data_IF_056574528361
#
_entry.id   IF_056574528361
#
_cell.length_a   1.000
_cell.length_b   1.000
_cell.length_c   1.000
_cell.angle_alpha   90.00
_cell.angle_beta   90.00
_cell.angle_gamma   90.00
#
_symmetry.space_group_name_H-M   'P 1'
#
loop_
_entity.id
_entity.type
_entity.pdbx_description
1 polymer ?
#
# COMPACT_ATOMS: atom_id res chain seq x y z
N UNK A 1 18.57 3.27 1.85
CA UNK A 1 17.61 3.09 2.98
C UNK A 1 15.90 3.18 2.39
N UNK A 2 15.41 2.47 2.79
CA UNK A 2 13.90 2.08 2.28
C UNK A 2 12.75 2.74 3.97
N UNK A 3 11.67 3.06 3.28
CA UNK A 3 10.57 3.70 4.34
C UNK A 3 9.69 2.55 4.11
N UNK A 4 9.11 1.79 5.15
CA UNK A 4 8.32 0.47 5.03
C UNK A 4 6.83 1.00 5.18
N UNK A 5 5.81 0.78 3.98
CA UNK A 5 4.77 1.23 3.71
C UNK A 5 3.78 -0.10 4.35
N UNK A 6 4.09 -0.90 3.76
CA UNK A 6 2.77 -2.31 3.79
C UNK A 6 4.04 -3.31 3.79
N UNK A 7 3.71 -4.70 5.05
CA UNK A 7 4.48 -5.76 4.82
C UNK A 7 3.56 -6.83 5.62
N UNK A 8 3.51 -8.13 4.63
CA UNK A 8 2.68 -9.08 4.56
C UNK A 8 3.46 -10.34 4.79
N UNK A 9 2.99 -11.50 5.23
CA UNK A 9 3.92 -12.57 5.00
C UNK A 9 3.53 -13.59 6.01
N UNK A 10 4.15 -14.71 5.74
CA UNK A 10 3.54 -15.77 6.90
C UNK A 10 4.24 -15.57 7.98
N UNK A 11 3.40 -15.71 9.01
CA UNK A 11 3.34 -15.25 10.62
C UNK A 11 3.58 -17.04 11.27
N UNK A 12 4.47 -16.84 12.36
CA UNK A 12 5.23 -17.88 13.08
C UNK A 12 3.43 -18.33 13.73
N UNK A 13 3.47 -19.83 13.73
CA UNK A 13 2.34 -20.27 14.70
C UNK A 13 1.94 -19.74 15.90
N UNK A 14 2.97 -19.76 16.50
CA UNK A 14 3.35 -19.67 17.94
C UNK A 14 2.93 -18.07 18.16
N UNK A 15 3.88 -17.11 17.64
CA UNK A 15 3.65 -15.87 18.22
C UNK A 15 3.45 -15.42 16.33
N UNK A 16 1.67 -14.64 16.10
CA UNK A 16 1.45 -14.34 15.39
C UNK A 16 2.11 -13.27 14.46
N UNK A 17 2.58 -12.56 15.44
CA UNK A 17 3.86 -11.10 15.36
C UNK A 17 5.09 -11.17 14.69
N UNK A 18 5.56 -12.56 14.39
CA UNK A 18 6.76 -12.89 14.26
C UNK A 18 6.39 -13.70 13.03
N UNK A 19 7.06 -12.50 11.46
CA UNK A 19 7.09 -12.91 10.36
C UNK A 19 8.32 -14.33 10.45
N UNK A 20 7.65 -15.13 9.88
CA UNK A 20 8.79 -16.34 9.18
C UNK A 20 9.50 -16.31 7.98
N UNK A 21 8.43 -15.60 6.74
CA UNK A 21 8.76 -15.35 5.43
C UNK A 21 8.00 -14.32 5.17
N UNK A 22 8.51 -13.18 4.53
CA UNK A 22 7.93 -12.10 3.52
C UNK A 22 7.26 -12.59 2.18
N UNK A 23 5.96 -12.40 2.11
CA UNK A 23 5.17 -12.35 0.52
C UNK A 23 5.09 -11.01 0.09
N UNK A 24 5.22 -10.23 0.92
CA UNK A 24 4.92 -8.76 0.28
C UNK A 24 5.58 -7.64 0.84
N UNK A 25 6.21 -7.07 0.11
CA UNK A 25 6.82 -5.80 1.13
C UNK A 25 6.31 -4.34 -0.06
N UNK A 26 5.58 -3.14 0.53
CA UNK A 26 5.58 -2.09 -0.37
C UNK A 26 6.50 -1.15 0.80
N UNK A 27 7.19 -0.33 -0.15
CA UNK A 27 8.23 0.80 0.61
C UNK A 27 8.35 1.83 -0.45
N UNK A 28 8.96 2.95 -0.07
CA UNK A 28 9.93 4.08 -0.36
C UNK A 28 11.29 4.14 -0.36
N UNK A 29 11.84 4.08 -1.54
CA UNK A 29 12.96 3.94 -1.41
C UNK A 29 13.36 5.67 -1.43
N UNK A 30 14.68 5.70 -0.37
CA UNK A 30 14.91 7.21 0.54
C UNK A 30 16.38 7.87 -0.04
N UNK A 31 16.40 7.14 -1.35
CA UNK A 31 17.32 7.23 -2.37
C UNK A 31 17.08 8.02 -3.75
N UNK A 32 15.94 7.32 -4.61
CA UNK A 32 15.35 7.88 -5.68
C UNK A 32 14.24 8.44 -5.34
N UNK A 33 13.25 8.08 -4.18
CA UNK A 33 12.05 8.50 -3.66
C UNK A 33 10.77 7.29 -4.53
N UNK A 34 11.54 6.68 -5.40
CA UNK A 34 10.37 5.80 -5.91
C UNK A 34 9.79 4.44 -5.39
N UNK A 35 8.53 3.96 -5.34
CA UNK A 35 7.57 3.22 -4.45
C UNK A 35 8.42 1.84 -4.93
N UNK A 36 8.42 0.87 -3.92
CA UNK A 36 8.40 -0.34 -4.50
C UNK A 36 7.23 -1.28 -4.00
N UNK A 37 7.31 -2.11 -5.26
CA UNK A 37 6.44 -3.16 -4.87
C UNK A 37 6.98 -4.08 -5.18
N UNK A 38 7.54 -4.81 -3.76
CA UNK A 38 8.44 -6.28 -3.87
C UNK A 38 7.78 -7.77 -3.34
N UNK A 39 7.42 -8.70 -4.44
CA UNK A 39 6.83 -10.26 -3.65
C UNK A 39 8.07 -11.22 -4.16
N UNK A 40 8.95 -10.70 -4.77
CA UNK A 40 9.87 -11.88 -5.73
C UNK A 40 11.24 -11.10 -5.57
N UNK A 41 12.26 -11.96 -6.13
CA UNK A 41 13.87 -11.73 -6.52
C UNK A 41 13.93 -11.20 -7.87
N UNK A 42 14.03 -10.25 -7.83
CA UNK A 42 15.41 -9.73 -7.02
C UNK A 42 14.64 -8.52 -5.92
N UNK A 43 13.57 -8.29 -6.29
CA UNK A 43 13.24 -7.36 -5.59
C UNK A 43 13.39 -7.35 -3.84
N UNK A 44 12.84 -8.77 -3.71
CA UNK A 44 12.44 -9.38 -2.03
C UNK A 44 12.76 -10.30 -2.58
N UNK A 45 14.12 -10.25 -1.20
CA UNK A 45 14.90 -11.70 -1.34
C UNK A 45 14.62 -12.25 0.24
N UNK A 46 13.97 -13.04 0.90
CA UNK A 46 13.94 -13.73 2.06
C UNK A 46 15.14 -14.47 2.34
N UNK A 47 15.61 -14.02 3.69
CA UNK A 47 16.68 -14.98 4.27
C UNK A 47 15.91 -15.70 5.42
N UNK A 48 17.04 -16.20 6.42
CA UNK A 48 17.09 -16.74 7.39
C UNK A 48 16.21 -16.05 8.19
N UNK A 49 14.94 -16.80 9.70
CA UNK A 49 14.61 -15.90 10.28
C UNK A 49 13.41 -14.83 9.94
N UNK A 50 12.68 -14.57 9.35
CA UNK A 50 11.95 -13.76 8.52
C UNK A 50 12.94 -12.04 7.72
N UNK A 51 14.27 -12.28 7.94
CA UNK A 51 14.97 -11.23 7.55
C UNK A 51 15.18 -11.19 6.25
N UNK A 52 15.01 -9.72 5.53
CA UNK A 52 15.25 -9.96 3.78
C UNK A 52 15.93 -9.00 3.47
N UNK A 53 16.42 -8.80 2.19
CA UNK A 53 16.84 -8.34 1.15
C UNK A 53 16.32 -7.07 0.68
N UNK A 54 15.80 -6.13 0.25
CA UNK A 54 15.01 -5.29 -0.30
C UNK A 54 16.02 -4.46 -1.64
N UNK A 55 16.25 -4.65 -2.90
CA UNK A 55 16.68 -4.12 -3.62
C UNK A 55 15.67 -3.31 -4.93
N UNK A 56 15.70 -2.04 -4.70
CA UNK A 56 15.26 -0.75 -5.48
C UNK A 56 15.59 -1.24 -7.22
N UNK A 57 14.70 -1.43 -7.60
CA UNK A 57 14.86 -1.69 -9.31
C UNK A 57 15.67 -0.38 -10.07
N UNK A 58 15.10 0.94 -9.74
CA UNK A 58 15.14 2.01 -10.26
C UNK A 58 16.66 2.68 -9.88
N UNK A 59 17.50 2.53 -8.63
CA UNK A 59 18.56 3.49 -8.70
C UNK A 59 19.26 2.30 -8.28
N UNK A 60 19.17 0.78 -8.26
CA UNK A 60 20.48 -0.26 -7.52
C UNK A 60 20.38 -0.46 -5.61
N UNK A 61 19.64 0.77 -4.95
CA UNK A 61 19.71 0.36 -3.96
C UNK A 61 19.58 -0.51 -3.22
N UNK A 62 20.12 -1.08 -2.02
CA UNK A 62 19.89 -2.44 -1.64
C UNK A 62 20.41 -2.11 0.01
N UNK A 63 19.44 -3.22 0.75
CA UNK A 63 19.31 -2.81 2.03
C UNK A 63 18.75 -4.23 2.49
N UNK A 64 19.39 -4.85 3.77
CA UNK A 64 19.50 -5.67 4.47
C UNK A 64 18.53 -5.25 5.32
N UNK A 65 17.41 -6.11 5.95
CA UNK A 65 16.07 -5.63 6.89
C UNK A 65 16.49 -6.85 7.67
N UNK A 66 16.07 -6.66 8.56
CA UNK A 66 16.27 -7.84 9.84
C UNK A 66 14.87 -8.53 10.11
N UNK A 67 14.54 -9.64 10.25
CA UNK A 67 13.16 -9.81 10.74
C UNK A 67 12.34 -9.54 12.01
N UNK A 68 13.23 -9.21 12.91
CA UNK A 68 13.23 -8.19 14.08
C UNK A 68 12.37 -6.61 13.46
N UNK A 69 12.74 -6.42 12.89
CA UNK A 69 12.33 -4.82 11.88
C UNK A 69 11.15 -5.18 11.15
N UNK A 70 10.52 -6.27 10.46
CA UNK A 70 9.41 -6.36 9.83
C UNK A 70 8.17 -7.07 11.06
N UNK A 71 8.79 -7.73 11.79
CA UNK A 71 7.80 -8.07 13.25
C UNK A 71 7.20 -6.75 13.72
N UNK A 72 8.16 -6.33 14.02
CA UNK A 72 7.93 -4.62 14.65
C UNK A 72 7.06 -3.65 14.01
N UNK A 73 7.33 -3.73 12.61
CA UNK A 73 6.10 -2.92 11.64
C UNK A 73 4.90 -3.44 11.50
N UNK A 74 4.87 -4.85 11.58
CA UNK A 74 3.65 -5.29 11.51
C UNK A 74 2.89 -5.59 12.97
N UNK A 75 3.57 -5.74 13.94
CA UNK A 75 2.90 -5.53 15.45
C UNK A 75 2.06 -3.99 15.68
N UNK A 76 3.08 -2.96 15.01
CA UNK A 76 2.79 -1.13 14.96
C UNK A 76 1.21 -1.25 14.38
N UNK A 77 1.62 -1.85 12.92
CA UNK A 77 0.38 -1.78 11.85
C UNK A 77 -1.07 -1.89 12.78
N UNK A 78 -0.67 -3.21 13.26
CA UNK A 78 -2.44 -3.95 13.75
C UNK A 78 -2.56 -3.27 15.09
N UNK A 79 -1.93 -2.38 15.89
CA UNK A 79 -2.24 -1.63 16.78
C UNK A 79 -2.68 -0.18 16.11
N UNK A 80 -2.52 0.04 14.99
CA UNK A 80 -3.39 1.13 14.63
C UNK A 80 -2.04 2.13 14.79
N UNK A 81 -0.96 1.88 14.88
CA UNK A 81 0.29 2.95 15.28
C UNK A 81 1.19 3.64 14.45
N UNK A 82 0.64 2.96 12.98
CA UNK A 82 0.99 3.83 11.67
C UNK A 82 -0.17 3.87 10.74
N UNK A 83 -0.45 4.86 11.18
CA UNK A 83 -1.93 5.54 9.43
C UNK A 83 -1.32 4.84 8.19
N UNK A 84 -2.55 3.65 7.73
CA UNK A 84 -2.49 3.50 6.46
C UNK A 84 -1.86 5.12 5.37
N UNK A 85 -1.11 5.29 4.93
CA UNK A 85 -0.53 6.28 4.15
C UNK A 85 -1.97 6.06 2.93
N UNK A 86 -2.94 6.52 3.29
CA UNK A 86 -4.47 6.96 2.41
C UNK A 86 -3.77 8.12 1.27
N UNK A 87 -2.54 8.76 1.68
CA UNK A 87 -2.22 9.75 0.34
C UNK A 87 -1.57 9.60 -1.18
N UNK A 88 -2.02 8.44 -1.32
CA UNK A 88 -1.08 7.97 -2.85
C UNK A 88 -2.53 7.48 -4.02
N UNK A 89 -3.13 7.96 -3.51
CA UNK A 89 -4.45 7.82 -4.87
C UNK A 89 -4.88 9.69 -4.59
N UNK A 90 -5.20 9.98 -6.37
CA UNK A 90 -6.14 11.61 -5.80
C UNK A 90 -7.40 10.70 -5.96
N UNK A 91 -7.96 11.20 -4.89
CA UNK A 91 -9.63 11.14 -5.11
C UNK A 91 -10.32 11.59 -6.62
N UNK A 92 -10.34 10.53 -7.37
CA UNK A 92 -11.31 10.74 -8.56
C UNK A 92 -12.89 11.64 -7.86
N UNK A 93 -12.28 12.78 -7.66
CA UNK A 93 -13.98 13.67 -7.14
C UNK A 93 -15.12 13.69 -8.22
N UNK A 94 -16.46 13.27 -7.86
CA UNK A 94 -17.45 13.81 -8.52
C UNK A 94 -17.40 15.02 -8.23
N UNK A 95 -17.21 15.85 -9.37
CA UNK A 95 -17.16 17.56 -9.11
C UNK A 95 -19.03 17.66 -8.54
N UNK A 96 -19.19 18.44 -7.93
CA UNK A 96 -21.01 19.02 -7.68
C UNK A 96 -20.92 20.24 -8.81
N UNK A 97 -21.88 19.58 -9.79
CA UNK A 97 -22.85 19.87 -10.63
C UNK A 97 -24.20 20.48 -9.92
N UNK A 98 -24.62 21.56 -9.08
CA UNK A 98 -25.69 22.11 -8.61
C UNK A 98 -26.33 22.56 -9.76
N UNK A 99 -27.70 22.16 -9.72
CA UNK A 99 -28.73 23.17 -9.45
C UNK A 99 -29.43 23.93 -11.01
N UNK A 100 -30.15 23.71 -11.68
CA UNK A 100 -31.51 24.79 -11.91
C UNK A 100 -31.24 25.34 -12.64
N UNK A 101 -32.59 26.32 -12.90
CA UNK A 101 -34.02 26.13 -13.38
C UNK A 101 -34.39 26.47 -14.88
N UNK A 102 -35.83 25.98 -15.18
CA UNK A 102 -36.70 26.66 -15.89
C UNK A 102 -36.72 26.38 -17.35
N UNK A 103 -37.83 26.36 -17.98
CA UNK A 103 -39.70 26.54 -18.13
C UNK A 103 -40.34 25.74 -19.25
N UNK A 104 -41.26 26.19 -18.66
CA UNK A 104 -42.56 25.00 -19.60
C UNK A 104 -43.20 25.61 -20.39
N UNK A 105 -44.39 24.36 -20.73
CA UNK A 105 -45.07 24.49 -22.01
C UNK A 105 -45.08 23.54 -23.28
N UNK A 106 -45.91 22.93 -23.70
CA UNK A 106 -47.93 22.82 -24.06
C UNK A 106 -48.05 21.59 -24.46
N UNK A 107 -49.72 21.43 -24.10
CA UNK A 107 -50.51 21.00 -24.53
C UNK A 107 -50.13 20.26 -26.01
N UNK A 108 -50.71 18.78 -26.41
CA UNK A 108 -51.94 18.14 -26.90
C UNK A 108 -52.50 17.16 -26.66
N UNK A 109 -54.01 17.11 -27.04
CA UNK A 109 -55.15 16.25 -26.82
C UNK A 109 -54.79 14.96 -27.08
N UNK A 110 -55.50 14.03 -26.14
CA UNK A 110 -55.98 12.74 -27.08
C UNK A 110 -56.72 12.61 -28.66
N UNK A 111 -56.48 11.63 -29.61
CA UNK A 111 -57.33 10.93 -30.23
C UNK A 111 -57.52 9.54 -29.96
N UNK A 112 -58.86 8.73 -29.60
CA UNK A 112 -59.60 7.76 -30.03
C UNK A 112 -58.88 6.36 -29.88
#
# INVERSE_FOLDING_TARGET
MFYLLEVAGDADSEDPHTLRRLRFVRAECLLCHTLLNASTAPALVNVAHGAAVLTCAHCGNRQAISGARFSDFARRLQRGLIPPREDALPAAAPGPAEVMPAAPQRHKPQLR
#
